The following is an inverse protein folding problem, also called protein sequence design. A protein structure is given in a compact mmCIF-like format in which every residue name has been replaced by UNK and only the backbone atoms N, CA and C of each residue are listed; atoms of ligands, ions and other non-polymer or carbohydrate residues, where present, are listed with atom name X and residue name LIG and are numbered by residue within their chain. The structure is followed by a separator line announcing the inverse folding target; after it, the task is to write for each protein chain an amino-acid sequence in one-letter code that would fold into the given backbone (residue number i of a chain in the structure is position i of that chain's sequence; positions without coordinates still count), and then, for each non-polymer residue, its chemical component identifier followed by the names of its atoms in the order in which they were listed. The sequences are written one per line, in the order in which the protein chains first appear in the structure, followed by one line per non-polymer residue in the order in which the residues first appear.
data_IF_622907226296
#
_entry.id   IF_622907226296
#
_cell.length_a   1.000
_cell.length_b   1.000
_cell.length_c   1.000
_cell.angle_alpha   90.00
_cell.angle_beta   90.00
_cell.angle_gamma   90.00
#
_symmetry.space_group_name_H-M   'P 1'
#
loop_
_entity.id
_entity.type
_entity.pdbx_description
1 polymer ?
#
# COMPACT_ATOMS: atom_id res chain seq x y z
N UNK A 1 -35.21 8.31 12.23
CA UNK A 1 -34.57 6.86 11.77
C UNK A 1 -33.17 6.86 11.77
N UNK A 2 -32.47 6.28 12.72
CA UNK A 2 -31.16 6.52 12.76
C UNK A 2 -30.53 4.94 11.67
N UNK A 3 -30.04 5.35 10.43
CA UNK A 3 -28.56 5.12 9.98
C UNK A 3 -27.70 4.59 10.51
N UNK A 4 -28.14 3.71 11.08
CA UNK A 4 -26.68 2.31 11.87
C UNK A 4 -25.83 2.59 10.24
N UNK A 5 -24.80 2.82 10.43
CA UNK A 5 -23.78 2.40 9.19
C UNK A 5 -23.69 0.62 9.48
N UNK A 6 -24.41 -0.13 8.18
CA UNK A 6 -23.75 -1.42 8.58
C UNK A 6 -22.39 -1.64 9.34
N UNK A 7 -22.88 -2.71 10.17
CA UNK A 7 -21.89 -3.89 10.58
C UNK A 7 -20.64 -3.95 10.10
N UNK A 8 -19.41 -3.67 9.88
CA UNK A 8 -18.13 -4.34 9.61
C UNK A 8 -18.10 -5.71 9.78
N UNK A 9 -18.58 -6.59 8.51
CA UNK A 9 -18.29 -8.30 8.63
C UNK A 9 -16.93 -8.31 9.14
N UNK A 10 -16.89 -9.21 10.34
CA UNK A 10 -15.75 -9.68 10.87
C UNK A 10 -14.34 -10.66 9.44
N UNK A 11 -13.12 -10.32 10.10
CA UNK A 11 -12.38 -10.79 9.21
C UNK A 11 -12.23 -11.98 9.39
N UNK A 12 -11.76 -12.45 7.91
CA UNK A 12 -11.28 -14.07 7.89
C UNK A 12 -10.09 -13.87 8.16
N UNK A 13 -8.94 -15.05 8.57
CA UNK A 13 -8.23 -15.36 8.76
C UNK A 13 -7.02 -16.11 7.72
N UNK A 14 -6.29 -15.48 7.53
CA UNK A 14 -5.19 -16.63 6.42
C UNK A 14 -3.69 -16.72 6.84
N UNK A 15 -3.12 -18.19 7.05
CA UNK A 15 -1.81 -18.31 7.30
C UNK A 15 -0.81 -17.97 6.35
N UNK A 16 0.48 -17.18 6.14
CA UNK A 16 1.43 -16.62 5.30
C UNK A 16 2.53 -16.90 5.70
N UNK A 17 3.66 -17.90 4.99
CA UNK A 17 4.86 -17.68 5.59
C UNK A 17 5.33 -19.39 5.68
N UNK A 18 6.80 -19.46 5.87
CA UNK A 18 6.48 -20.99 6.19
C UNK A 18 6.29 -21.69 7.21
N UNK A 19 6.06 -22.82 7.54
CA UNK A 19 6.01 -23.69 8.61
C UNK A 19 6.31 -23.35 10.06
N UNK A 20 8.09 -22.67 10.19
CA UNK A 20 8.64 -22.60 10.74
C UNK A 20 8.16 -20.93 11.69
N UNK A 21 7.57 -19.76 10.61
CA UNK A 21 7.33 -18.78 10.79
C UNK A 21 6.00 -18.59 10.34
N UNK A 22 4.88 -18.81 10.54
CA UNK A 22 3.70 -18.70 9.99
C UNK A 22 2.99 -17.00 10.59
N UNK A 23 2.17 -16.35 9.30
CA UNK A 23 2.05 -14.92 10.15
C UNK A 23 0.33 -15.11 9.69
N UNK A 24 -0.43 -14.75 10.76
CA UNK A 24 -1.96 -14.72 10.67
C UNK A 24 -2.44 -13.45 10.32
N UNK A 25 -3.24 -13.31 8.87
CA UNK A 25 -3.49 -12.13 8.24
C UNK A 25 -4.90 -12.08 8.17
N UNK A 26 -5.29 -10.83 8.93
CA UNK A 26 -6.71 -10.30 8.58
C UNK A 26 -6.76 -9.91 7.07
N UNK A 27 -7.89 -10.39 6.67
CA UNK A 27 -8.59 -10.16 5.53
C UNK A 27 -10.56 -9.80 5.58
N UNK A 28 -10.45 -8.68 4.91
CA UNK A 28 -12.33 -8.40 4.70
C UNK A 28 -12.17 -8.50 3.04
N UNK A 29 -12.62 -9.72 2.49
CA UNK A 29 -13.45 -9.48 0.98
C UNK A 29 -14.70 -9.78 0.94
N UNK A 30 -14.93 -8.88 -0.29
CA UNK A 30 -16.35 -8.88 -0.81
C UNK A 30 -16.66 -9.47 -2.14
N UNK A 31 -17.54 -10.59 -2.31
CA UNK A 31 -17.84 -10.83 -3.82
C UNK A 31 -18.29 -9.85 -4.64
N UNK A 32 -18.66 -10.12 -5.56
CA UNK A 32 -18.81 -9.17 -6.54
C UNK A 32 -18.18 -8.79 -8.49
N UNK A 33 -18.77 -7.83 -9.22
CA UNK A 33 -18.52 -8.32 -10.35
C UNK A 33 -16.72 -7.62 -9.98
N UNK A 34 -15.66 -7.48 -11.78
CA UNK A 34 -14.85 -7.23 -12.09
C UNK A 34 -14.75 -5.98 -12.99
N UNK A 35 -13.92 -5.45 -12.63
CA UNK A 35 -13.08 -5.53 -12.52
C UNK A 35 -13.22 -5.22 -10.65
N UNK A 36 -12.44 -6.23 -9.61
CA UNK A 36 -12.43 -6.36 -8.22
C UNK A 36 -11.78 -5.36 -7.83
N UNK A 37 -11.51 -4.45 -6.65
CA UNK A 37 -10.61 -3.64 -5.75
C UNK A 37 -9.46 -4.54 -5.03
N UNK A 38 -8.69 -3.85 -4.85
CA UNK A 38 -7.27 -4.80 -4.41
C UNK A 38 -6.56 -3.69 -3.50
N UNK A 39 -6.76 -3.60 -2.21
CA UNK A 39 -6.43 -2.31 -1.32
C UNK A 39 -4.91 -2.73 -0.64
N UNK A 40 -3.74 -1.90 -0.97
CA UNK A 40 -2.99 -2.02 -0.15
C UNK A 40 -2.26 -0.90 0.84
N UNK A 41 -2.34 -0.77 2.06
CA UNK A 41 -2.22 0.25 3.20
C UNK A 41 -0.63 0.38 2.93
N UNK A 42 -0.77 1.70 3.70
CA UNK A 42 0.17 2.66 4.08
C UNK A 42 1.09 1.91 5.23
N UNK A 43 2.07 2.58 5.33
CA UNK A 43 3.35 1.82 6.10
C UNK A 43 2.84 2.87 8.15
N UNK A 44 2.58 1.38 9.42
CA UNK A 44 2.03 1.40 10.10
C UNK A 44 0.71 2.31 10.09
N UNK A 45 -0.21 1.67 9.33
CA UNK A 45 -1.44 1.79 8.85
C UNK A 45 -2.66 0.70 8.78
N UNK A 46 -3.93 0.63 8.70
CA UNK A 46 -4.53 -0.91 8.99
C UNK A 46 -5.56 -0.73 7.52
N UNK A 47 -6.50 -1.70 7.56
CA UNK A 47 -7.56 -1.69 6.58
C UNK A 47 -8.79 -1.14 6.73
N UNK A 48 -8.71 -0.10 7.87
CA UNK A 48 -9.76 0.24 8.46
C UNK A 48 -9.77 2.26 8.15
N UNK A 49 -8.81 2.19 7.58
CA UNK A 49 -8.41 3.64 7.32
C UNK A 49 -9.47 4.73 6.07
N UNK A 50 -9.68 5.56 6.09
CA UNK A 50 -10.52 6.73 5.62
C UNK A 50 -10.81 5.72 4.02
N UNK A 51 -9.78 5.91 3.35
CA UNK A 51 -9.21 5.38 2.34
C UNK A 51 -9.93 4.45 1.95
N UNK A 52 -9.10 3.25 2.48
CA UNK A 52 -10.01 2.06 2.18
C UNK A 52 -11.27 1.59 2.69
N UNK A 53 -12.23 1.69 3.47
CA UNK A 53 -13.43 2.16 3.88
C UNK A 53 -13.90 2.70 2.74
N UNK A 54 -13.79 4.00 2.12
CA UNK A 54 -14.60 4.64 1.45
C UNK A 54 -14.41 3.68 0.05
N UNK A 55 -13.18 3.41 -0.56
CA UNK A 55 -13.14 2.41 -1.85
C UNK A 55 -14.29 0.97 -1.64
N UNK A 56 -13.89 0.39 -0.33
CA UNK A 56 -14.81 -0.51 0.01
C UNK A 56 -16.41 -0.16 -0.36
N UNK A 57 -16.69 1.21 0.15
CA UNK A 57 -18.26 1.48 0.30
C UNK A 57 -18.57 1.71 -1.39
N UNK A 58 -17.88 2.52 -2.14
CA UNK A 58 -17.43 2.48 -3.01
C UNK A 58 -18.20 1.24 -4.36
N UNK A 59 -17.21 0.12 -4.17
CA UNK A 59 -17.29 -0.68 -4.32
C UNK A 59 -18.76 -1.91 -4.31
N UNK A 60 -19.31 -1.66 -2.96
CA UNK A 60 -20.10 -2.33 -2.60
C UNK A 60 -21.58 -1.32 -3.38
N UNK A 61 -21.64 0.07 -3.65
CA UNK A 61 -22.44 0.56 -4.12
C UNK A 61 -22.47 -0.02 -5.68
N UNK A 62 -21.39 -0.06 -6.19
CA UNK A 62 -21.60 -0.71 -7.64
C UNK A 62 -21.46 -2.31 -7.94
N UNK A 63 -21.62 -2.63 -6.92
CA UNK A 63 -21.29 -4.02 -7.20
C UNK A 63 -20.11 -5.22 -7.18
N UNK A 64 -19.25 -4.28 -7.14
CA UNK A 64 -17.87 -4.98 -7.24
C UNK A 64 -17.10 -5.29 -6.32
N UNK A 65 -16.34 -6.54 -6.46
CA UNK A 65 -15.66 -6.95 -5.44
C UNK A 65 -14.78 -6.22 -4.83
N UNK A 66 -14.14 -6.86 -3.87
CA UNK A 66 -13.36 -5.93 -2.99
C UNK A 66 -12.71 -6.86 -2.00
N UNK A 67 -11.30 -6.31 -1.83
CA UNK A 67 -10.53 -6.97 -0.68
C UNK A 67 -9.44 -5.94 -0.39
N UNK A 68 -9.42 -5.97 0.78
CA UNK A 68 -8.38 -5.41 1.97
C UNK A 68 -7.90 -6.11 3.00
N UNK A 69 -7.23 -5.79 3.22
CA UNK A 69 -6.14 -6.58 4.55
C UNK A 69 -5.14 -5.74 4.83
N UNK A 70 -5.29 -6.44 6.64
CA UNK A 70 -3.56 -5.89 7.13
C UNK A 70 -2.60 -6.95 7.14
N UNK A 71 -1.35 -5.76 6.95
CA UNK A 71 0.10 -7.00 6.85
C UNK A 71 0.30 -7.18 8.51
N UNK A 72 1.16 -8.64 8.99
CA UNK A 72 1.72 -8.75 9.93
C UNK A 72 1.99 -7.49 10.41
N UNK A 73 1.71 -7.37 11.81
CA UNK A 73 2.16 -6.18 12.91
C UNK A 73 1.49 -5.37 12.71
N UNK A 74 0.18 -5.00 11.50
CA UNK A 74 -0.47 -4.06 11.60
C UNK A 74 -1.92 -4.99 11.83
N UNK A 75 -3.16 -3.39 12.15
CA UNK A 75 -3.96 -3.86 12.37
C UNK A 75 -5.07 -4.86 13.09
N UNK A 76 -5.56 -5.35 12.52
CA UNK A 76 -6.20 -6.95 12.82
C UNK A 76 -5.16 -7.92 12.97
N UNK A 77 -4.23 -8.32 11.76
CA UNK A 77 -3.46 -9.12 11.86
C UNK A 77 -2.16 -9.29 12.95
N UNK A 78 -2.08 -10.31 12.95
CA UNK A 78 -1.37 -11.16 14.20
C UNK A 78 0.44 -10.42 13.41
N UNK A 79 1.19 -10.53 14.61
CA UNK A 79 2.36 -10.16 14.59
C UNK A 79 3.23 -8.96 15.35
N UNK A 80 4.23 -8.69 15.47
CA UNK A 80 5.00 -7.25 15.91
C UNK A 80 5.29 -6.78 14.77
N UNK A 81 5.29 -5.20 14.63
CA UNK A 81 5.44 -4.36 13.67
C UNK A 81 6.69 -4.27 13.76
N UNK A 82 7.71 -4.33 14.30
CA UNK A 82 9.19 -4.18 14.50
C UNK A 82 10.18 -5.93 13.63
N UNK A 83 8.81 -6.66 13.35
CA UNK A 83 9.46 -8.00 12.87
C UNK A 83 9.30 -7.81 11.32
N UNK A 84 8.57 -6.52 10.50
CA UNK A 84 8.11 -6.26 9.56
C UNK A 84 9.17 -6.10 8.20
N UNK A 85 9.17 -6.67 7.30
CA UNK A 85 10.41 -6.47 5.98
C UNK A 85 9.27 -6.06 4.77
N UNK A 86 9.71 -4.94 4.07
CA UNK A 86 9.36 -5.27 2.80
C UNK A 86 8.80 -6.45 2.07
N UNK A 87 9.84 -7.34 2.05
CA UNK A 87 9.06 -8.66 1.59
C UNK A 87 8.38 -9.64 2.11
N UNK A 88 8.59 -9.94 3.53
CA UNK A 88 7.16 -10.30 3.97
C UNK A 88 6.03 -9.75 3.77
N UNK A 89 5.99 -8.41 3.75
CA UNK A 89 4.49 -7.40 3.07
C UNK A 89 4.19 -8.03 2.16
N UNK A 90 5.38 -8.20 1.07
CA UNK A 90 5.22 -8.02 -0.51
C UNK A 90 4.65 -9.54 -0.44
N UNK A 91 4.65 -11.02 0.16
CA UNK A 91 4.18 -12.05 0.44
C UNK A 91 2.86 -12.52 0.96
N UNK A 92 3.05 -11.29 1.73
CA UNK A 92 1.31 -11.54 2.41
C UNK A 92 0.46 -10.77 1.57
N UNK A 93 0.85 -10.31 0.54
CA UNK A 93 0.03 -9.08 -0.43
C UNK A 93 0.13 -10.30 -1.63
N UNK A 94 1.03 -10.97 -1.77
CA UNK A 94 0.73 -11.48 -2.92
C UNK A 94 -0.43 -13.27 -2.47
N UNK A 95 -0.02 -13.44 -0.78
CA UNK A 95 -0.76 -14.70 -0.74
C UNK A 95 -2.57 -14.28 -0.41
N UNK A 96 -2.98 -12.98 0.02
CA UNK A 96 -4.03 -12.51 0.07
C UNK A 96 -4.44 -12.28 -1.40
N UNK A 97 -3.58 -11.52 -2.44
CA UNK A 97 -3.82 -11.24 -3.93
C UNK A 97 -4.61 -12.73 -4.76
N UNK A 98 -3.67 -13.77 -4.37
CA UNK A 98 -3.91 -15.09 -5.25
C UNK A 98 -5.24 -15.74 -4.47
N UNK A 99 -5.16 -15.64 -2.85
CA UNK A 99 -6.11 -16.33 -2.35
C UNK A 99 -8.05 -15.98 -2.63
N UNK A 100 -7.89 -14.42 -2.82
CA UNK A 100 -9.33 -13.56 -2.53
C UNK A 100 -9.44 -12.88 -3.79
N UNK A 101 -8.74 -12.71 -4.77
CA UNK A 101 -9.17 -12.30 -6.43
C UNK A 101 -8.99 -12.96 -7.35
N UNK A 102 -9.74 -13.40 -8.03
CA UNK A 102 -10.25 -13.53 -9.23
C UNK A 102 -10.85 -12.83 -11.16
N UNK A 103 -10.58 -12.85 -12.00
CA UNK A 103 -9.96 -11.83 -12.72
C UNK A 103 -9.64 -10.50 -13.24
N UNK A 104 -9.90 -9.62 -13.71
CA UNK A 104 -9.50 -8.30 -13.54
C UNK A 104 -9.42 -7.83 -12.29
N UNK A 105 -8.31 -6.79 -11.83
CA UNK A 105 -8.64 -6.18 -10.50
C UNK A 105 -8.22 -4.51 -10.60
N UNK A 106 -8.58 -3.73 -10.30
CA UNK A 106 -7.79 -2.15 -9.70
C UNK A 106 -7.13 -2.90 -8.50
N UNK A 107 -5.84 -2.23 -8.24
CA UNK A 107 -4.69 -2.36 -7.47
C UNK A 107 -4.38 -0.92 -6.63
N UNK A 108 -4.84 -0.48 -5.51
CA UNK A 108 -5.19 0.86 -5.27
C UNK A 108 -4.07 0.80 -4.26
N UNK A 109 -2.95 1.05 -4.25
CA UNK A 109 -1.82 1.20 -3.08
C UNK A 109 -1.48 2.30 -2.62
N UNK A 110 -2.02 3.19 -1.01
CA UNK A 110 -0.95 4.07 -0.56
C UNK A 110 0.12 4.61 0.38
N UNK A 111 1.27 5.28 -0.20
CA UNK A 111 2.25 5.33 0.30
C UNK A 111 2.82 3.91 0.09
N UNK A 112 3.70 3.16 1.44
CA UNK A 112 4.45 2.35 0.88
C UNK A 112 3.51 0.84 -0.02
N UNK A 113 2.05 1.00 0.09
CA UNK A 113 0.87 0.61 -0.38
C UNK A 113 1.72 0.36 -1.82
N UNK A 114 1.38 2.02 -2.44
CA UNK A 114 2.15 2.06 -3.73
C UNK A 114 3.35 1.24 -4.03
N UNK A 115 4.40 1.22 -3.42
CA UNK A 115 5.52 0.33 -3.56
C UNK A 115 4.82 -0.90 -3.34
N UNK A 116 4.35 -1.59 -2.33
CA UNK A 116 3.64 -2.71 -2.40
C UNK A 116 2.83 -3.49 -4.03
N UNK A 117 2.10 -2.42 -4.71
CA UNK A 117 1.43 -2.50 -5.57
C UNK A 117 2.16 -2.53 -6.77
N UNK A 118 3.28 -1.69 -6.70
CA UNK A 118 4.71 -1.84 -8.07
C UNK A 118 5.03 -3.29 -7.70
N UNK A 119 5.57 -3.70 -6.93
CA UNK A 119 6.37 -5.18 -6.35
C UNK A 119 5.21 -6.28 -6.71
N UNK A 120 3.48 -5.74 -6.32
CA UNK A 120 2.70 -6.42 -6.93
C UNK A 120 2.81 -7.27 -8.29
N UNK A 121 2.66 -6.27 -8.85
CA UNK A 121 2.52 -6.52 -10.58
C UNK A 121 3.80 -7.05 -11.05
N UNK A 122 4.90 -7.11 -10.55
CA UNK A 122 6.26 -7.51 -10.91
C UNK A 122 5.89 -8.98 -10.66
N UNK A 123 5.61 -9.33 -9.51
CA UNK A 123 5.22 -11.02 -8.71
C UNK A 123 4.06 -11.61 -10.16
N UNK A 124 2.96 -11.00 -10.27
CA UNK A 124 1.44 -11.05 -10.51
C UNK A 124 2.15 -11.49 -12.30
N UNK A 125 3.11 -10.36 -13.13
CA UNK A 125 3.93 -11.01 -14.51
C UNK A 125 4.49 -12.26 -14.45
N UNK A 126 5.41 -12.83 -13.58
CA UNK A 126 5.72 -13.37 -13.42
C UNK A 126 5.62 -15.35 -13.97
N UNK A 127 4.27 -15.43 -13.46
CA UNK A 127 3.34 -16.82 -13.97
C UNK A 127 1.51 -16.12 -14.03
N UNK A 128 1.18 -17.47 -14.56
CA UNK A 128 -0.44 -16.86 -14.89
C UNK A 128 -0.95 -17.24 -13.34
N UNK A 129 -2.12 -16.82 -13.30
CA UNK A 129 -2.65 -16.34 -12.01
C UNK A 129 -4.43 -16.65 -12.27
N UNK A 130 -5.34 -16.78 -11.63
CA UNK A 130 -6.72 -16.52 -11.27
C UNK A 130 -6.96 -15.11 -11.74
N UNK A 131 -5.95 -14.24 -11.07
CA UNK A 131 -6.60 -12.51 -10.93
C UNK A 131 -5.04 -12.15 -11.80
N UNK A 132 -5.98 -11.03 -12.51
CA UNK A 132 -4.62 -10.26 -13.39
C UNK A 132 -5.19 -8.76 -13.27
N UNK A 133 -4.25 -7.65 -13.28
CA UNK A 133 -4.30 -6.44 -13.10
C UNK A 133 -5.02 -5.24 -14.41
N UNK A 134 -6.15 -4.74 -14.18
CA UNK A 134 -6.59 -4.11 -14.73
C UNK A 134 -5.84 -2.75 -14.99
N UNK A 135 -5.73 -2.15 -14.00
CA UNK A 135 -4.45 -0.90 -13.71
C UNK A 135 -4.42 -0.86 -11.97
N UNK A 136 -3.51 0.34 -12.00
CA UNK A 136 -2.75 0.87 -10.69
C UNK A 136 -3.24 2.23 -10.13
N UNK A 137 -4.01 2.28 -8.70
CA UNK A 137 -4.45 3.43 -8.24
C UNK A 137 -3.54 4.04 -7.54
N UNK A 138 -2.14 4.67 -7.26
CA UNK A 138 -1.14 4.70 -6.56
C UNK A 138 -1.05 6.23 -5.54
N UNK A 139 -1.62 6.06 -4.48
CA UNK A 139 -1.84 7.32 -3.65
C UNK A 139 -0.59 7.87 -3.23
N UNK A 140 0.22 8.88 -3.15
CA UNK A 140 0.88 9.28 -2.52
C UNK A 140 2.11 7.99 -2.20
N UNK A 141 2.50 7.82 -3.80
CA UNK A 141 3.31 6.30 -3.46
C UNK A 141 4.75 6.47 -2.82
N UNK A 142 5.40 5.64 -2.13
CA UNK A 142 6.35 5.62 -1.56
C UNK A 142 7.33 4.67 -2.14
N UNK A 143 7.43 4.40 -3.28
CA UNK A 143 8.64 3.30 -3.86
C UNK A 143 10.08 3.45 -3.27
N UNK A 144 10.56 2.68 -3.14
CA UNK A 144 12.25 2.81 -2.05
C UNK A 144 12.44 3.04 -0.97
N UNK A 145 10.98 3.93 -0.06
CA UNK A 145 10.82 4.71 0.95
C UNK A 145 12.38 4.64 1.74
N UNK A 146 12.10 3.21 2.57
CA UNK A 146 13.55 3.03 3.37
C UNK A 146 14.62 3.08 2.99
N UNK A 147 15.17 3.00 1.94
CA UNK A 147 16.72 3.79 1.46
C UNK A 147 16.53 5.35 1.24
N UNK A 148 15.70 5.87 0.20
CA UNK A 148 15.18 7.30 -0.47
C UNK A 148 14.57 8.03 0.53
N UNK A 149 13.54 8.16 1.68
CA UNK A 149 13.06 8.60 2.15
C UNK A 149 13.62 8.62 3.73
N UNK A 150 13.88 7.33 4.12
CA UNK A 150 14.30 7.44 5.41
C UNK A 150 15.49 7.35 5.37
N UNK A 151 16.39 6.51 5.19
CA UNK A 151 18.15 5.88 5.10
C UNK A 151 18.99 7.27 5.18
N UNK A 152 18.49 7.28 3.55
CA UNK A 152 18.92 9.14 2.91
C UNK A 152 18.83 9.93 3.79
N UNK A 153 18.22 10.31 4.59
CA UNK A 153 17.32 11.39 5.47
C UNK A 153 17.96 11.65 6.66
N UNK A 154 17.78 10.19 7.06
CA UNK A 154 18.55 10.33 8.42
C UNK A 154 20.25 11.11 8.87
N UNK A 155 20.24 11.29 10.22
CA UNK A 155 21.42 11.30 10.58
C UNK A 155 22.25 10.92 10.84
N UNK A 156 23.69 11.25 10.73
CA UNK A 156 25.33 10.23 11.50
C UNK A 156 24.75 9.45 12.61
N UNK A 157 23.84 9.79 13.80
CA UNK A 157 23.63 9.54 15.04
C UNK A 157 22.50 8.59 14.91
N UNK A 158 21.37 9.01 14.12
CA UNK A 158 20.49 8.12 13.60
C UNK A 158 20.61 6.30 13.26
N UNK A 159 21.53 7.00 11.96
CA UNK A 159 22.18 6.10 11.30
C UNK A 159 22.67 4.65 12.24
N UNK A 160 23.66 5.41 13.08
CA UNK A 160 24.80 4.48 14.11
C UNK A 160 23.71 4.08 15.37
N UNK A 161 22.65 4.48 15.64
CA UNK A 161 21.71 4.03 16.51
C UNK A 161 21.08 2.86 15.91
N UNK A 162 20.89 2.66 14.33
CA UNK A 162 20.02 1.66 13.76
C UNK A 162 20.65 0.74 13.59
N UNK A 163 22.40 1.06 13.01
CA UNK A 163 23.27 -0.27 12.97
C UNK A 163 23.68 -0.78 14.28
N UNK A 164 24.20 -0.31 15.45
CA UNK A 164 24.22 -0.88 16.41
C UNK A 164 23.53 -1.47 17.65
N UNK A 165 22.39 -0.95 17.68
CA UNK A 165 21.02 -1.23 18.43
C UNK A 165 20.01 -2.09 17.52
N UNK A 166 20.15 -2.32 16.62
CA UNK A 166 19.27 -2.94 15.49
C UNK A 166 17.82 -1.83 15.48
N UNK A 167 17.84 -0.90 15.90
CA UNK A 167 16.44 -0.02 15.52
C UNK A 167 16.69 0.91 16.44
N UNK A 168 15.83 1.91 15.71
CA UNK A 168 15.36 3.82 16.29
C UNK A 168 14.00 3.65 16.20
N UNK A 169 13.65 4.17 17.73
CA UNK A 169 12.21 4.74 18.01
C UNK A 169 11.97 6.37 16.77
N UNK A 170 11.50 6.29 16.38
CA UNK A 170 10.78 7.31 15.18
C UNK A 170 9.81 8.27 15.93
N UNK A 171 10.03 9.38 16.35
CA UNK A 171 8.97 10.39 16.54
C UNK A 171 7.44 10.05 15.88
N UNK A 172 6.40 10.14 16.32
CA UNK A 172 5.45 9.73 15.51
C UNK A 172 4.56 11.26 15.52
N UNK A 173 4.16 11.91 14.44
CA UNK A 173 2.96 13.00 14.19
C UNK A 173 1.68 12.69 14.25
N UNK A 174 1.70 11.27 14.16
CA UNK A 174 0.25 10.29 13.72
C UNK A 174 0.09 9.71 14.74
N UNK A 175 -1.43 9.57 15.48
CA UNK A 175 -1.66 8.46 16.14
C UNK A 175 -1.58 8.34 17.62
N UNK A 176 -1.37 9.36 18.06
CA UNK A 176 -1.56 10.00 19.50
C UNK A 176 0.27 10.10 19.90
N UNK A 177 0.86 10.15 19.12
CA UNK A 177 2.46 10.94 18.98
C UNK A 177 3.01 9.39 19.73
N UNK A 178 2.42 8.29 19.65
CA UNK A 178 3.19 6.94 20.39
C UNK A 178 4.53 6.62 18.90
N UNK A 179 5.99 6.67 19.52
CA UNK A 179 6.72 6.26 18.93
C UNK A 179 6.65 5.13 18.25
N UNK A 180 7.52 4.70 16.87
CA UNK A 180 7.16 3.12 16.37
C UNK A 180 8.71 3.52 15.80
N UNK A 181 9.19 1.51 15.71
CA UNK A 181 10.64 1.21 15.50
C UNK A 181 10.81 1.01 13.77
N UNK A 182 11.63 2.12 13.69
CA UNK A 182 12.55 1.50 12.29
C UNK A 182 13.77 1.07 12.89
N UNK A 183 13.83 -0.63 12.28
CA UNK A 183 14.60 -1.18 12.40
C UNK A 183 15.75 -1.59 11.12
N UNK A 184 16.89 -2.03 11.85
CA UNK A 184 17.63 -2.30 10.66
C UNK A 184 17.46 -3.50 9.37
N UNK A 185 16.38 -4.34 9.98
CA UNK A 185 16.34 -5.71 9.13
C UNK A 185 15.09 -5.00 8.03
N UNK A 186 14.29 -3.93 8.56
CA UNK A 186 12.89 -3.17 7.61
C UNK A 186 14.20 -2.48 6.62
N UNK A 187 15.30 -1.96 7.28
CA UNK A 187 16.24 -1.02 6.02
C UNK A 187 17.16 -1.66 4.84
N UNK A 188 17.81 -3.07 5.61
CA UNK A 188 18.50 -3.52 4.70
C UNK A 188 17.96 -4.60 3.86
N UNK A 189 16.87 -5.07 4.42
CA UNK A 189 15.91 -5.76 3.56
C UNK A 189 15.41 -5.28 2.47
N UNK A 190 14.85 -3.91 2.93
CA UNK A 190 14.01 -3.33 2.02
C UNK A 190 14.94 -2.84 0.81
N UNK A 191 16.08 -3.06 0.67
CA UNK A 191 17.00 -2.73 -0.28
C UNK A 191 17.04 -4.31 -1.64
N UNK A 192 16.73 -5.10 -1.13
CA UNK A 192 16.34 -6.02 -2.24
C UNK A 192 15.17 -5.72 -2.83
N UNK A 193 14.58 -4.90 -2.78
CA UNK A 193 12.94 -4.34 -3.54
C UNK A 193 12.93 -3.17 -4.68
N UNK A 194 14.24 -2.73 -4.59
CA UNK A 194 14.26 -1.26 -4.90
C UNK A 194 13.66 -1.30 -6.37
N UNK A 195 13.20 -0.22 -6.47
CA UNK A 195 12.60 0.06 -8.06
C UNK A 195 13.32 1.12 -8.78
N UNK A 196 13.63 2.56 -8.12
CA UNK A 196 13.34 3.79 -9.05
C UNK A 196 14.85 3.80 -9.53
N UNK A 197 15.77 2.80 -9.64
CA UNK A 197 17.31 2.66 -10.32
C UNK A 197 16.42 2.26 -11.36
N UNK A 198 15.68 1.63 -12.21
CA UNK A 198 15.56 1.18 -13.44
C UNK A 198 13.28 1.41 -13.98
N UNK A 199 13.85 1.05 -15.57
CA UNK A 199 12.07 1.29 -15.98
C UNK A 199 11.89 0.14 -15.04
N UNK A 200 10.28 0.56 -14.28
CA UNK A 200 9.40 -0.90 -14.27
C UNK A 200 8.03 -0.56 -14.98
N UNK A 201 8.00 -1.32 -15.34
CA UNK A 201 7.05 -2.02 -16.50
C UNK A 201 6.14 -3.35 -15.62
N UNK A 202 4.90 -2.71 -15.69
CA UNK A 202 3.38 -3.38 -14.99
C UNK A 202 2.51 -3.42 -15.88
N UNK A 203 2.52 -3.06 -17.08
CA UNK A 203 1.48 -3.98 -18.09
C UNK A 203 0.73 -3.55 -17.71
N UNK A 204 0.07 -2.32 -17.10
CA UNK A 204 -1.32 -2.03 -17.21
C UNK A 204 -1.56 -0.49 -16.84
N UNK A 205 -2.66 0.49 -17.50
CA UNK A 205 -2.87 1.25 -17.01
C UNK A 205 -2.36 2.17 -15.55
N UNK A 206 -1.78 3.27 -15.34
CA UNK A 206 -1.55 3.64 -13.41
C UNK A 206 -1.88 4.80 -14.17
N UNK A 207 -2.33 5.47 -12.18
CA UNK A 207 -2.80 6.72 -11.91
C UNK A 207 -2.20 7.08 -10.89
N UNK A 208 -1.72 8.16 -11.07
CA UNK A 208 -1.36 8.40 -9.53
C UNK A 208 -1.15 9.92 -9.28
N UNK A 209 -1.85 9.64 -7.87
CA UNK A 209 -2.40 10.92 -7.34
C UNK A 209 -1.39 11.58 -6.35
N UNK A 210 -0.67 12.67 -6.10
CA UNK A 210 0.46 13.40 -4.94
C UNK A 210 -0.07 14.50 -4.65
N UNK A 211 -0.02 14.66 -3.07
CA UNK A 211 -0.07 15.77 -2.71
C UNK A 211 0.86 17.00 -2.68
N UNK A 212 0.57 18.16 -3.35
CA UNK A 212 1.84 19.39 -3.56
C UNK A 212 2.25 19.88 -1.91
N UNK A 213 1.84 19.81 -0.91
CA UNK A 213 1.86 19.53 0.29
C UNK A 213 2.18 18.53 1.16
N UNK A 214 2.44 17.55 0.56
CA UNK A 214 2.89 16.45 1.27
C UNK A 214 4.49 16.37 2.04
N UNK A 215 4.73 16.11 3.47
CA UNK A 215 5.86 16.71 3.85
C UNK A 215 6.46 15.33 4.04
N UNK A 216 5.92 13.95 3.75
CA UNK A 216 6.32 12.86 4.06
C UNK A 216 7.21 12.04 2.77
N UNK A 217 6.35 12.38 1.66
CA UNK A 217 6.78 11.92 0.46
C UNK A 217 6.42 13.02 -0.60
N UNK A 218 7.66 14.11 -0.69
CA UNK A 218 7.72 15.23 -1.58
C UNK A 218 7.55 14.86 -3.03
N UNK A 219 6.57 15.65 -3.67
CA UNK A 219 5.90 15.20 -4.90
C UNK A 219 7.10 15.04 -6.05
N UNK A 220 8.32 15.83 -5.98
CA UNK A 220 9.31 15.04 -7.16
C UNK A 220 9.39 13.60 -6.82
N UNK A 221 9.20 12.90 -6.09
CA UNK A 221 9.56 11.35 -5.68
C UNK A 221 8.59 10.72 -5.78
N UNK A 222 6.85 10.99 -6.59
CA UNK A 222 6.03 10.67 -7.55
C UNK A 222 6.13 10.94 -9.05
N UNK A 223 7.08 12.36 -9.43
CA UNK A 223 7.32 12.54 -10.69
C UNK A 223 8.39 11.77 -10.76
N UNK A 224 9.59 11.45 -10.30
CA UNK A 224 10.27 10.45 -10.24
C UNK A 224 9.58 8.96 -10.71
N UNK A 225 9.19 8.45 -10.20
CA UNK A 225 8.18 7.43 -9.94
C UNK A 225 7.30 7.46 -11.68
N UNK A 226 6.45 8.62 -11.90
CA UNK A 226 6.14 8.34 -12.96
C UNK A 226 7.07 8.44 -14.39
N UNK A 227 8.32 9.13 -14.29
CA UNK A 227 9.69 8.97 -15.34
C UNK A 227 9.83 7.52 -15.30
N UNK A 228 9.84 6.96 -14.69
CA UNK A 228 10.23 4.97 -14.57
C UNK A 228 9.18 4.42 -14.94
N UNK A 229 8.09 4.40 -15.27
CA UNK A 229 6.97 3.57 -16.06
C UNK A 229 6.81 4.17 -17.52
N UNK A 230 7.39 3.43 -18.54
CA UNK A 230 7.41 3.56 -19.31
C UNK A 230 5.98 3.37 -20.71
N UNK A 231 4.90 2.69 -19.79
CA UNK A 231 4.17 2.98 -20.57
C UNK A 231 3.07 3.79 -20.80
N UNK A 232 2.12 3.94 -21.99
CA UNK A 232 2.10 4.88 -22.51
C UNK A 232 0.49 5.64 -21.63
N UNK A 233 0.05 4.60 -20.67
CA UNK A 233 -1.07 5.22 -20.10
C UNK A 233 -0.49 5.31 -18.88
N UNK A 234 0.27 6.61 -18.56
CA UNK A 234 0.20 6.83 -16.87
C UNK A 234 -0.41 7.99 -16.70
N UNK A 235 -1.04 8.51 -15.68
CA UNK A 235 -1.50 9.60 -15.39
C UNK A 235 -0.99 10.05 -14.18
N UNK A 236 -0.13 11.15 -13.91
CA UNK A 236 -0.12 12.11 -12.40
C UNK A 236 -0.87 12.31 -12.59
N UNK A 237 -1.92 13.13 -11.62
CA UNK A 237 -2.55 13.97 -10.93
C UNK A 237 -2.05 15.08 -9.27
N UNK A 238 -1.42 16.03 -9.78
CA UNK A 238 -0.93 16.86 -8.58
C UNK A 238 -2.15 17.55 -8.04
N UNK A 239 -2.27 17.61 -6.79
CA UNK A 239 -3.25 17.85 -5.82
C UNK A 239 -2.38 19.41 -5.17
N UNK A 240 -2.61 19.93 -5.64
CA UNK A 240 -1.62 21.35 -4.51
C UNK A 240 -1.31 21.54 -3.24
N UNK A 241 -2.81 21.62 -3.13
CA UNK A 241 -3.30 21.71 -1.61
C UNK A 241 -3.49 20.30 -0.86
N UNK A 242 -3.31 19.24 -1.07
CA UNK A 242 -3.05 17.87 -0.29
C UNK A 242 -1.95 17.74 0.39
N UNK A 243 -2.33 16.86 1.35
CA UNK A 243 -1.04 16.20 2.69
C UNK A 243 -0.47 14.78 1.99
N UNK A 244 0.01 14.59 2.74
CA UNK A 244 0.33 13.07 2.22
C UNK A 244 -1.14 12.07 2.84
N UNK A 245 -1.83 12.38 3.45
CA UNK A 245 -3.11 11.59 3.95
C UNK A 245 -3.96 11.29 2.65
N UNK A 246 -4.10 12.43 1.51
CA UNK A 246 -5.36 12.60 0.66
C UNK A 246 -6.77 11.92 0.96
N UNK A 247 -7.29 12.60 2.63
CA UNK A 247 -8.09 11.70 2.64
C UNK A 247 -9.38 12.52 3.07
N UNK A 248 -9.18 14.40 2.40
CA UNK A 248 -10.09 15.05 2.50
C UNK A 248 -11.42 14.48 1.78
N UNK A 249 -12.67 14.97 1.82
CA UNK A 249 -14.09 14.34 0.80
C UNK A 249 -13.17 14.54 -0.58
N UNK A 250 -12.91 15.76 -0.77
CA UNK A 250 -12.59 15.78 -2.31
C UNK A 250 -11.51 14.95 -2.93
N UNK A 251 -10.35 14.55 -2.16
CA UNK A 251 -9.02 14.07 -2.18
C UNK A 251 -9.96 12.56 -2.33
N UNK A 252 -10.85 12.11 -1.76
CA UNK A 252 -11.28 10.51 -1.83
C UNK A 252 -12.22 10.63 -2.61
N UNK A 253 -13.19 11.57 -3.53
CA UNK A 253 -14.04 11.48 -4.67
C UNK A 253 -12.73 11.95 -5.87
N UNK A 254 -11.23 12.10 -6.00
CA UNK A 254 -10.33 12.35 -6.92
C UNK A 254 -9.66 10.51 -6.91
N UNK A 255 -9.90 10.00 -6.25
CA UNK A 255 -8.98 8.67 -5.85
C UNK A 255 -10.34 7.69 -6.61
N UNK A 256 -11.53 7.78 -6.11
CA UNK A 256 -12.84 7.00 -6.16
C UNK A 256 -12.81 7.23 -7.99
N UNK A 257 -12.78 8.19 -8.73
CA UNK A 257 -12.76 8.63 -9.88
C UNK A 257 -11.36 8.06 -10.72
N UNK A 258 -10.14 8.12 -10.36
CA UNK A 258 -9.33 7.07 -10.95
C UNK A 258 -9.34 5.91 -10.68
N UNK A 259 -10.35 5.23 -9.82
CA UNK A 259 -10.34 3.63 -9.70
C UNK A 259 -11.74 3.57 -10.99
N UNK A 260 -12.84 4.27 -10.93
CA UNK A 260 -13.68 3.80 -11.82
C UNK A 260 -13.19 4.56 -13.15
N UNK A 261 -12.27 5.64 -13.33
CA UNK A 261 -11.34 5.69 -14.88
C UNK A 261 -10.62 4.15 -15.66
N UNK A 262 -10.48 3.26 -14.79
CA UNK A 262 -9.58 2.38 -15.03
C UNK A 262 -10.45 0.74 -14.94
N UNK A 263 -11.70 0.93 -13.84
CA UNK A 263 -12.78 -0.06 -13.60
C UNK A 263 -14.22 0.12 -14.51
#
# INVERSE_FOLDING_TARGET
MTNSAPEEAEPVFIEVGKDDSPRRIAVRAREGLAPGLFWLGGFNSDMKGTKALALDAWAAEHGRASVRFDYSGHGESEGKFADGTIGRWLEESVAVFEKFCSGPQVVTGSSMGGWMALLLAREIAKRPRNASLAGLVLIAPAPDFTEELMWKGFSPEIRSEIETKGVWLRPSQYGGGTPYPITRALIEEGRNHLLLGSSIEVGCPVRILQGGQDPDVPWRHAFNLAQRLPADDVVLTMIQDGDHRLSRPQDIARIIAAVAEIG
#
